data_IF_520352344532
#
_entry.id   IF_520352344532
#
_cell.length_a   1.000
_cell.length_b   1.000
_cell.length_c   1.000
_cell.angle_alpha   90.00
_cell.angle_beta   90.00
_cell.angle_gamma   90.00
#
_symmetry.space_group_name_H-M   'P 1'
#
loop_
_entity.id
_entity.type
_entity.pdbx_description
1 polymer ?
#
# COMPACT_ATOMS: atom_id res chain seq x y z
N UNK A 1 -83.40 216.03 19.41
CA UNK A 1 -83.96 216.31 20.09
C UNK A 1 -83.64 217.47 21.17
N UNK A 2 -84.15 218.69 21.33
CA UNK A 2 -83.97 219.74 22.08
C UNK A 2 -83.18 220.89 21.83
N UNK A 3 -83.43 222.30 21.49
CA UNK A 3 -83.95 223.07 20.67
C UNK A 3 -83.59 224.42 20.58
N UNK A 4 -83.55 225.61 19.52
CA UNK A 4 -84.02 226.94 19.94
C UNK A 4 -82.50 227.73 19.88
N UNK A 5 -82.59 228.81 19.06
CA UNK A 5 -82.82 230.14 19.28
C UNK A 5 -82.90 231.40 17.60
N UNK A 6 -84.03 231.91 17.16
CA UNK A 6 -84.72 233.14 16.94
C UNK A 6 -84.19 234.16 17.27
N UNK A 7 -83.30 234.71 17.02
CA UNK A 7 -82.81 235.92 16.48
C UNK A 7 -82.93 236.85 15.58
N UNK A 8 -83.10 235.84 14.41
CA UNK A 8 -83.16 236.68 13.09
C UNK A 8 -84.60 237.33 12.62
N UNK A 9 -85.49 236.77 13.73
CA UNK A 9 -86.85 237.20 13.16
C UNK A 9 -87.49 238.71 13.72
N UNK A 10 -85.87 239.79 14.97
CA UNK A 10 -86.67 241.09 15.20
C UNK A 10 -85.54 241.83 14.49
N UNK A 11 -84.96 241.31 13.44
CA UNK A 11 -83.91 243.08 12.96
C UNK A 11 -85.05 243.21 11.48
N UNK A 12 -85.72 242.57 10.73
CA UNK A 12 -85.77 242.77 9.38
C UNK A 12 -87.03 243.88 9.82
N UNK A 13 -87.65 243.88 10.69
CA UNK A 13 -89.11 245.03 11.24
C UNK A 13 -88.70 246.16 11.73
N UNK A 14 -87.25 246.72 11.05
CA UNK A 14 -86.95 248.56 11.76
C UNK A 14 -86.91 249.50 10.47
N UNK A 15 -86.71 248.38 9.46
CA UNK A 15 -86.17 249.81 8.48
C UNK A 15 -87.48 250.41 7.58
N UNK A 16 -88.32 250.29 8.17
CA UNK A 16 -89.33 251.49 7.39
C UNK A 16 -89.62 252.64 7.77
N UNK A 17 -88.87 253.75 7.85
CA UNK A 17 -89.21 255.35 8.01
C UNK A 17 -88.21 256.26 8.23
N UNK A 18 -87.74 256.05 6.86
CA UNK A 18 -86.71 256.91 6.15
C UNK A 18 -86.52 256.67 4.19
N UNK A 19 -87.33 258.01 4.04
CA UNK A 19 -86.43 258.58 2.89
C UNK A 19 -87.35 258.56 1.53
N UNK A 20 -88.28 259.12 0.82
CA UNK A 20 -88.08 259.38 -0.07
C UNK A 20 -87.10 259.95 -1.26
N UNK A 21 -87.35 259.51 -2.56
CA UNK A 21 -86.58 259.23 -3.02
C UNK A 21 -85.88 258.19 -4.15
N UNK A 22 -86.62 257.30 -4.96
CA UNK A 22 -86.67 255.66 -4.95
C UNK A 22 -86.03 255.47 -6.89
N UNK A 23 -85.20 256.09 -7.02
CA UNK A 23 -84.27 255.75 -8.63
C UNK A 23 -83.56 254.40 -8.27
N UNK A 24 -83.18 253.75 -6.91
CA UNK A 24 -82.24 253.04 -6.36
C UNK A 24 -82.24 251.81 -6.14
N UNK A 25 -83.56 251.08 -7.14
CA UNK A 25 -84.42 249.76 -6.85
C UNK A 25 -83.79 248.60 -8.02
N UNK A 26 -82.91 249.30 -8.69
CA UNK A 26 -82.94 248.00 -9.95
C UNK A 26 -81.96 247.37 -10.03
N UNK A 27 -80.69 248.35 -9.52
CA UNK A 27 -79.56 247.87 -9.07
C UNK A 27 -78.72 246.92 -7.84
N UNK A 28 -80.17 247.29 -7.01
CA UNK A 28 -79.91 246.16 -5.69
C UNK A 28 -80.09 244.43 -6.20
N UNK A 29 -81.55 244.80 -7.06
CA UNK A 29 -81.92 243.23 -6.81
C UNK A 29 -80.88 242.26 -8.19
N UNK A 30 -80.29 242.79 -8.67
CA UNK A 30 -79.77 242.01 -9.49
C UNK A 30 -78.31 241.62 -9.03
N UNK A 31 -77.90 242.23 -8.18
CA UNK A 31 -76.16 242.11 -7.05
C UNK A 31 -76.75 241.28 -6.25
N UNK A 32 -78.24 240.85 -5.61
CA UNK A 32 -78.94 239.65 -4.60
C UNK A 32 -79.07 238.87 -5.68
N UNK A 33 -78.96 238.39 -7.25
CA UNK A 33 -79.72 237.30 -7.76
C UNK A 33 -78.23 236.93 -8.16
N UNK A 34 -77.07 237.84 -8.20
CA UNK A 34 -75.40 237.12 -8.43
C UNK A 34 -75.03 236.58 -7.08
N UNK A 35 -75.62 237.27 -5.64
CA UNK A 35 -74.81 236.14 -4.79
C UNK A 35 -75.58 235.41 -4.63
N UNK A 36 -76.39 234.97 -4.95
CA UNK A 36 -77.51 233.67 -4.68
C UNK A 36 -77.13 232.30 -5.52
N UNK A 37 -76.33 232.73 -7.24
CA UNK A 37 -75.95 232.02 -7.97
C UNK A 37 -74.50 231.38 -7.31
N UNK A 38 -73.61 232.46 -6.88
CA UNK A 38 -72.33 232.42 -6.26
C UNK A 38 -72.59 231.33 -4.83
N UNK A 39 -73.28 231.52 -3.98
CA UNK A 39 -73.71 230.52 -2.90
C UNK A 39 -73.95 229.16 -3.54
N UNK A 40 -74.89 228.69 -4.64
CA UNK A 40 -74.96 227.44 -4.98
C UNK A 40 -74.13 226.91 -5.89
N UNK A 41 -72.94 227.85 -6.40
CA UNK A 41 -72.17 227.37 -6.92
C UNK A 41 -70.97 226.46 -6.00
N UNK A 42 -70.90 227.34 -4.93
CA UNK A 42 -70.19 227.01 -4.18
C UNK A 42 -70.49 225.67 -2.51
N UNK A 43 -72.15 225.14 -3.03
CA UNK A 43 -72.83 223.81 -2.22
C UNK A 43 -71.85 222.71 -3.05
N UNK A 44 -72.23 223.37 -4.58
CA UNK A 44 -72.33 222.14 -5.43
C UNK A 44 -70.84 221.67 -5.39
N UNK A 45 -69.94 222.63 -5.05
CA UNK A 45 -68.48 222.20 -5.26
C UNK A 45 -67.85 221.52 -4.35
N UNK A 46 -68.67 221.53 -2.56
CA UNK A 46 -68.25 220.73 -1.66
C UNK A 46 -69.00 219.38 -1.68
N UNK A 47 -69.85 219.50 -2.35
CA UNK A 47 -70.58 218.30 -2.61
C UNK A 47 -69.43 217.18 -3.97
N UNK A 48 -69.10 218.23 -4.50
CA UNK A 48 -68.16 217.29 -5.09
C UNK A 48 -66.90 217.26 -4.62
N UNK A 49 -66.24 217.71 -3.92
CA UNK A 49 -64.89 217.25 -2.93
C UNK A 49 -65.33 215.87 -1.85
N UNK A 50 -66.28 216.05 -0.89
CA UNK A 50 -67.27 214.87 -0.04
C UNK A 50 -66.99 213.68 -1.08
N UNK A 51 -67.53 213.52 -2.53
CA UNK A 51 -67.82 212.37 -2.88
C UNK A 51 -66.28 211.79 -3.76
N UNK A 52 -65.75 212.84 -3.85
CA UNK A 52 -64.03 211.96 -4.22
C UNK A 52 -63.47 211.66 -3.25
N UNK A 53 -63.84 212.25 -1.89
CA UNK A 53 -63.11 211.63 -0.54
C UNK A 53 -63.83 210.55 -0.16
N UNK A 54 -65.07 209.70 -0.72
CA UNK A 54 -65.60 208.97 -0.33
C UNK A 54 -65.06 207.51 -0.75
N UNK A 55 -65.10 207.98 -2.50
CA UNK A 55 -63.69 206.78 -3.55
C UNK A 55 -63.13 206.68 -3.20
N UNK A 56 -61.96 207.95 -2.71
CA UNK A 56 -60.57 207.26 -2.10
C UNK A 56 -60.34 206.48 -0.81
N UNK A 57 -61.12 206.49 -0.11
CA UNK A 57 -61.16 205.81 1.11
C UNK A 57 -62.23 204.46 0.69
N UNK A 58 -62.97 204.11 -0.36
CA UNK A 58 -63.31 202.93 -0.76
C UNK A 58 -61.68 202.01 -1.10
N UNK A 59 -61.25 202.98 -2.01
CA UNK A 59 -60.24 201.70 -3.29
C UNK A 59 -59.15 201.79 -1.62
N UNK A 60 -58.88 202.64 -0.64
CA UNK A 60 -58.06 202.23 0.57
C UNK A 60 -58.39 200.88 1.22
N UNK A 61 -59.87 200.97 0.91
CA UNK A 61 -59.98 199.43 2.06
C UNK A 61 -60.09 198.36 1.13
N UNK A 62 -60.66 198.49 -0.03
CA UNK A 62 -60.23 197.21 -1.06
C UNK A 62 -59.06 197.19 -1.34
N UNK A 63 -57.97 197.63 -1.07
CA UNK A 63 -56.53 197.56 -1.15
C UNK A 63 -55.72 196.83 0.34
N UNK A 64 -56.62 197.66 1.35
CA UNK A 64 -56.41 196.75 2.94
C UNK A 64 -56.93 195.15 2.55
N UNK A 65 -57.96 194.81 2.04
CA UNK A 65 -58.60 193.65 2.23
C UNK A 65 -57.54 192.76 1.20
N UNK A 66 -57.46 193.37 -0.52
CA UNK A 66 -56.39 192.67 -1.09
C UNK A 66 -55.14 192.59 -0.68
N UNK A 67 -54.50 192.96 0.06
CA UNK A 67 -53.24 192.59 1.02
C UNK A 67 -53.29 191.78 2.08
N UNK A 68 -54.42 191.72 2.79
CA UNK A 68 -54.32 190.93 4.34
C UNK A 68 -54.92 189.54 3.34
N UNK A 69 -55.75 189.13 1.95
CA UNK A 69 -55.99 188.09 1.07
C UNK A 69 -54.76 187.47 0.84
N UNK A 70 -54.09 188.29 0.38
CA UNK A 70 -52.78 187.96 -0.77
C UNK A 70 -51.59 187.49 0.54
N UNK A 71 -52.00 187.92 1.73
CA UNK A 71 -50.98 187.60 3.03
C UNK A 71 -51.32 185.82 3.41
N UNK A 72 -52.37 185.93 3.61
CA UNK A 72 -53.19 184.40 4.16
C UNK A 72 -52.63 183.61 3.00
N UNK A 73 -52.87 183.80 1.83
CA UNK A 73 -52.38 182.91 0.31
C UNK A 73 -50.93 182.59 0.93
N UNK A 74 -50.30 183.29 0.90
CA UNK A 74 -48.84 183.30 1.27
C UNK A 74 -48.71 181.94 2.28
N UNK A 75 -49.36 182.34 3.34
CA UNK A 75 -49.03 181.80 4.92
C UNK A 75 -49.55 180.19 4.80
N UNK A 76 -50.24 179.86 4.32
CA UNK A 76 -51.45 178.50 3.49
C UNK A 76 -50.31 177.88 2.75
N UNK A 77 -49.36 178.60 1.05
CA UNK A 77 -48.86 177.88 0.77
C UNK A 77 -47.30 177.32 1.45
N UNK A 78 -46.90 178.46 2.30
CA UNK A 78 -45.81 177.97 3.31
C UNK A 78 -46.41 176.39 4.25
N UNK A 79 -47.32 176.84 4.70
CA UNK A 79 -47.75 175.79 5.15
C UNK A 79 -47.94 174.25 4.44
N UNK A 80 -48.09 174.52 3.49
CA UNK A 80 -48.25 173.26 2.40
C UNK A 80 -46.81 172.64 2.24
N UNK A 81 -46.06 173.52 1.82
CA UNK A 81 -44.60 173.37 1.74
C UNK A 81 -44.28 172.49 2.89
N UNK A 82 -44.27 173.02 3.80
CA UNK A 82 -43.65 172.53 5.09
C UNK A 82 -44.30 171.12 5.44
N UNK A 83 -45.65 170.91 5.41
CA UNK A 83 -46.31 169.35 5.35
C UNK A 83 -45.85 168.57 4.24
N UNK A 84 -45.66 168.98 3.00
CA UNK A 84 -45.15 168.29 1.86
C UNK A 84 -43.23 167.63 2.57
N UNK A 85 -42.83 169.03 2.89
CA UNK A 85 -41.59 168.45 3.16
C UNK A 85 -41.02 167.83 4.26
N UNK A 86 -42.46 167.62 5.02
CA UNK A 86 -42.10 166.62 6.01
C UNK A 86 -42.62 164.87 5.58
N UNK A 87 -43.62 165.19 5.19
CA UNK A 87 -43.72 163.81 4.08
C UNK A 87 -42.73 162.89 3.48
N UNK A 88 -42.20 164.18 2.73
CA UNK A 88 -40.78 163.66 1.63
C UNK A 88 -40.05 163.19 3.05
N UNK A 89 -39.80 164.15 3.98
CA UNK A 89 -38.46 163.53 5.11
C UNK A 89 -38.88 161.96 5.89
N UNK A 90 -40.62 161.83 5.84
CA UNK A 90 -41.11 160.37 6.47
C UNK A 90 -40.49 159.60 5.52
N UNK A 91 -40.85 159.65 4.27
CA UNK A 91 -41.03 158.61 2.91
C UNK A 91 -39.20 158.53 3.27
N UNK A 92 -38.20 159.34 3.10
CA UNK A 92 -36.98 158.41 2.97
C UNK A 92 -36.26 158.27 4.40
N UNK A 93 -37.17 158.61 5.37
CA UNK A 93 -36.43 157.65 6.63
C UNK A 93 -36.85 155.74 6.66
N UNK A 94 -38.57 156.27 6.35
CA UNK A 94 -39.00 154.73 5.85
C UNK A 94 -38.20 154.06 4.82
N UNK A 95 -37.84 154.47 3.43
CA UNK A 95 -37.09 154.05 2.31
C UNK A 95 -35.54 153.72 3.00
N UNK A 96 -35.02 154.30 3.62
CA UNK A 96 -33.75 153.92 4.32
C UNK A 96 -33.83 152.60 5.66
N UNK A 97 -35.39 152.54 6.40
CA UNK A 97 -35.86 151.61 7.27
C UNK A 97 -35.33 150.28 6.53
N UNK A 98 -36.02 150.44 5.22
CA UNK A 98 -36.68 149.10 4.64
C UNK A 98 -35.20 148.81 3.64
N UNK A 99 -34.51 149.94 3.22
CA UNK A 99 -32.89 149.19 2.92
C UNK A 99 -32.40 148.29 3.69
N UNK A 100 -32.33 149.03 5.13
CA UNK A 100 -31.05 148.12 6.20
C UNK A 100 -31.90 147.18 6.54
N UNK A 101 -33.20 146.54 6.60
CA UNK A 101 -33.86 145.15 6.89
C UNK A 101 -33.91 144.41 5.73
N UNK A 102 -33.34 145.18 4.35
CA UNK A 102 -33.06 144.38 3.12
C UNK A 102 -31.74 143.97 3.12
N UNK A 103 -30.47 144.52 3.64
CA UNK A 103 -29.41 144.48 3.72
C UNK A 103 -29.04 143.57 5.19
N UNK A 104 -29.85 143.64 6.40
CA UNK A 104 -29.51 142.29 7.44
C UNK A 104 -30.19 141.24 6.86
N UNK A 105 -31.37 141.36 5.76
CA UNK A 105 -32.11 140.26 5.26
C UNK A 105 -30.34 139.16 4.55
N UNK A 106 -30.11 140.08 3.73
CA UNK A 106 -28.60 139.63 2.83
C UNK A 106 -27.97 139.15 3.21
N UNK A 107 -27.22 140.12 4.68
CA UNK A 107 -26.55 139.54 5.72
C UNK A 107 -27.12 138.09 6.19
N UNK A 108 -28.01 137.57 6.81
CA UNK A 108 -28.79 137.07 7.16
C UNK A 108 -28.56 135.46 6.05
N UNK A 109 -28.54 135.70 5.20
CA UNK A 109 -28.65 134.85 3.85
C UNK A 109 -27.54 133.93 3.67
N UNK A 110 -26.44 135.12 3.30
CA UNK A 110 -24.92 135.13 3.56
C UNK A 110 -24.19 134.19 4.31
N UNK A 111 -24.73 133.81 6.23
CA UNK A 111 -24.88 133.36 7.19
C UNK A 111 -24.76 132.22 6.73
N UNK A 112 -26.69 132.02 6.72
CA UNK A 112 -27.05 130.35 6.43
C UNK A 112 -26.33 129.89 5.24
N UNK A 113 -25.69 130.79 4.36
CA UNK A 113 -24.89 129.67 2.90
C UNK A 113 -23.56 129.42 3.61
N UNK A 114 -23.00 129.80 4.27
CA UNK A 114 -21.77 129.71 4.66
C UNK A 114 -21.46 128.59 5.87
N UNK A 115 -22.51 128.83 6.58
CA UNK A 115 -22.72 127.36 7.58
C UNK A 115 -23.49 126.27 6.79
N UNK A 116 -24.43 126.31 5.98
CA UNK A 116 -24.56 125.10 4.91
C UNK A 116 -23.03 124.77 4.27
N UNK A 117 -22.16 125.52 3.80
CA UNK A 117 -21.15 124.85 3.30
C UNK A 117 -20.42 124.22 4.09
N UNK A 118 -20.25 125.03 5.42
CA UNK A 118 -19.08 124.61 6.35
C UNK A 118 -19.54 122.93 7.28
N UNK A 119 -21.17 122.78 7.25
CA UNK A 119 -21.98 121.61 7.30
C UNK A 119 -21.56 120.58 6.09
N UNK A 120 -21.86 121.05 5.01
CA UNK A 120 -21.41 120.41 4.16
C UNK A 120 -19.64 119.48 3.74
N UNK A 121 -18.88 120.35 4.49
CA UNK A 121 -17.51 120.17 4.70
C UNK A 121 -17.18 118.93 5.45
N UNK A 122 -18.30 118.83 7.07
CA UNK A 122 -18.14 118.66 7.88
C UNK A 122 -18.71 116.95 7.64
N UNK A 123 -19.83 116.88 6.72
CA UNK A 123 -20.46 115.66 6.45
C UNK A 123 -19.11 114.68 5.40
N UNK A 124 -18.42 115.65 4.38
CA UNK A 124 -17.32 114.92 3.74
C UNK A 124 -16.52 114.37 4.56
N UNK A 125 -15.94 115.33 5.45
CA UNK A 125 -15.13 114.82 6.62
C UNK A 125 -15.62 113.31 7.34
N UNK A 126 -16.87 113.12 7.79
CA UNK A 126 -17.46 112.53 8.51
C UNK A 126 -17.83 110.91 7.20
N UNK A 127 -17.87 111.80 6.23
CA UNK A 127 -17.81 110.30 5.40
C UNK A 127 -16.33 109.57 4.83
N UNK A 128 -15.51 110.32 4.69
CA UNK A 128 -13.75 110.02 4.77
C UNK A 128 -13.78 109.43 5.85
N UNK A 129 -13.72 109.46 6.97
CA UNK A 129 -13.51 108.88 8.50
C UNK A 129 -14.30 107.30 8.49
N UNK A 130 -15.61 107.52 8.19
CA UNK A 130 -16.13 106.09 7.75
C UNK A 130 -15.66 105.45 7.03
N UNK A 131 -15.37 105.71 6.11
CA UNK A 131 -14.86 105.01 4.60
C UNK A 131 -13.41 104.12 4.56
N UNK A 132 -12.37 105.27 5.69
CA UNK A 132 -11.01 105.13 5.89
C UNK A 132 -11.29 104.01 7.44
N UNK A 133 -12.42 103.83 8.48
CA UNK A 133 -12.73 102.84 9.47
C UNK A 133 -12.75 101.77 8.86
N UNK A 134 -13.80 101.06 7.87
CA UNK A 134 -14.52 100.07 7.29
C UNK A 134 -13.13 99.84 6.58
N UNK A 135 -12.87 100.12 5.42
CA UNK A 135 -11.17 99.84 4.52
C UNK A 135 -10.19 99.40 6.04
N UNK A 136 -9.88 100.00 7.29
CA UNK A 136 -9.60 99.68 8.20
C UNK A 136 -9.31 98.29 8.69
N UNK A 137 -10.80 97.97 9.21
CA UNK A 137 -12.03 96.82 9.44
C UNK A 137 -11.80 95.91 8.05
N UNK A 138 -12.08 96.06 7.17
CA UNK A 138 -11.79 95.49 6.21
C UNK A 138 -10.88 94.52 5.87
N UNK A 139 -9.51 95.41 6.24
CA UNK A 139 -8.32 95.03 6.18
C UNK A 139 -8.03 93.90 7.23
N UNK A 140 -8.10 94.43 8.49
CA UNK A 140 -7.70 93.58 9.29
C UNK A 140 -8.82 92.23 9.31
N UNK A 141 -10.17 92.02 9.07
CA UNK A 141 -10.37 90.94 8.67
C UNK A 141 -9.90 90.04 7.77
N UNK A 142 -9.17 90.32 6.99
CA UNK A 142 -8.38 90.04 6.07
C UNK A 142 -7.27 89.36 6.39
N UNK A 143 -6.41 90.24 7.28
CA UNK A 143 -5.28 89.62 8.06
C UNK A 143 -5.77 88.21 8.86
N UNK A 144 -6.72 88.72 9.09
CA UNK A 144 -7.46 87.47 10.43
C UNK A 144 -7.18 86.40 9.74
N UNK A 145 -8.26 86.02 8.61
CA UNK A 145 -8.75 85.08 7.89
C UNK A 145 -7.53 84.47 7.39
N UNK A 146 -6.45 85.48 6.97
CA UNK A 146 -5.13 84.78 5.98
C UNK A 146 -4.40 84.09 7.43
N UNK A 147 -4.45 84.42 8.41
CA UNK A 147 -3.80 83.89 9.96
C UNK A 147 -4.22 82.79 9.90
N UNK A 148 -5.10 82.67 10.56
CA UNK A 148 -6.37 81.68 10.83
C UNK A 148 -5.96 80.53 9.39
N UNK A 149 -6.39 81.13 8.23
CA UNK A 149 -5.59 80.19 7.14
C UNK A 149 -4.27 79.08 7.34
N UNK A 150 -3.59 80.03 7.58
CA UNK A 150 -2.17 79.52 7.94
C UNK A 150 -2.25 78.80 9.01
N UNK A 151 -2.55 79.06 10.26
CA UNK A 151 -2.32 77.92 11.55
C UNK A 151 -3.39 76.92 10.72
N UNK A 152 -4.08 76.74 9.97
CA UNK A 152 -4.80 75.47 9.68
C UNK A 152 -4.41 74.50 8.85
N UNK A 153 -3.58 75.50 7.88
CA UNK A 153 -2.71 74.63 7.25
C UNK A 153 -1.17 74.10 7.58
N UNK A 154 -0.96 74.81 8.90
CA UNK A 154 0.17 74.11 10.05
C UNK A 154 -0.34 72.57 10.67
N UNK A 155 -1.63 73.00 10.82
CA UNK A 155 -2.52 71.90 11.46
C UNK A 155 -2.28 70.80 10.93
N UNK A 156 -3.03 70.64 9.45
CA UNK A 156 -3.35 69.72 8.46
C UNK A 156 -2.29 69.13 8.32
N UNK A 157 -1.00 69.81 7.85
CA UNK A 157 0.12 69.25 8.06
C UNK A 157 0.95 68.61 8.63
N UNK A 158 0.81 68.75 10.11
CA UNK A 158 1.08 68.00 11.21
C UNK A 158 0.48 66.90 11.29
N UNK A 159 -0.85 67.00 11.15
CA UNK A 159 -1.97 65.68 11.03
C UNK A 159 -1.60 64.44 10.03
N UNK A 160 -1.41 65.23 8.60
CA UNK A 160 -0.38 64.39 8.03
C UNK A 160 0.32 63.91 7.76
N UNK A 161 1.43 64.19 8.54
CA UNK A 161 2.74 63.85 9.34
C UNK A 161 2.23 62.56 10.24
N UNK A 162 1.79 62.91 11.12
CA UNK A 162 1.26 62.00 12.25
C UNK A 162 0.49 60.83 11.77
N UNK A 163 -0.24 60.89 10.70
CA UNK A 163 -0.99 59.92 10.08
C UNK A 163 -0.19 59.13 9.22
N UNK A 164 0.40 59.25 8.51
CA UNK A 164 1.91 58.83 7.62
C UNK A 164 2.73 58.13 9.11
N UNK A 165 2.96 58.46 10.12
CA UNK A 165 3.97 57.42 11.14
C UNK A 165 2.92 56.45 11.44
N UNK A 166 2.19 56.79 11.99
CA UNK A 166 1.00 55.76 12.49
C UNK A 166 0.82 54.67 11.52
N UNK A 167 0.70 55.20 10.20
CA UNK A 167 0.57 54.25 8.84
C UNK A 167 2.05 53.40 9.11
N UNK A 168 2.94 53.41 8.97
CA UNK A 168 3.75 53.00 8.90
C UNK A 168 4.11 52.18 9.81
N UNK A 169 4.16 53.04 11.08
CA UNK A 169 4.46 52.02 12.64
C UNK A 169 3.23 51.06 12.05
N UNK A 170 1.78 51.10 11.90
CA UNK A 170 1.36 49.70 11.72
C UNK A 170 1.49 48.56 10.49
N UNK A 171 2.47 49.48 9.55
CA UNK A 171 2.66 48.62 8.33
C UNK A 171 3.69 47.62 8.87
N UNK A 172 5.03 48.22 10.14
CA UNK A 172 5.74 47.58 10.51
C UNK A 172 5.73 46.29 11.79
N UNK A 173 4.52 46.82 12.49
CA UNK A 173 4.18 45.94 13.64
C UNK A 173 3.77 44.73 12.49
N UNK A 174 2.72 44.59 11.50
CA UNK A 174 2.21 43.95 10.72
C UNK A 174 3.05 43.01 9.80
N UNK A 175 4.30 43.09 9.24
CA UNK A 175 5.67 42.76 9.01
C UNK A 175 6.60 41.73 10.15
N UNK A 176 6.57 42.35 11.10
CA UNK A 176 6.82 41.84 12.79
C UNK A 176 6.00 40.75 12.85
N UNK A 177 4.56 40.67 12.87
CA UNK A 177 3.79 39.52 13.30
C UNK A 177 3.31 38.59 11.88
N UNK A 178 3.45 38.51 10.85
CA UNK A 178 4.07 37.89 9.52
C UNK A 178 5.19 37.45 9.52
N UNK A 179 6.31 38.33 10.01
CA UNK A 179 7.60 37.37 10.32
C UNK A 179 7.47 36.07 11.17
N UNK A 180 6.87 36.22 12.40
CA UNK A 180 6.99 35.92 13.38
C UNK A 180 5.95 34.95 13.19
N UNK A 181 4.94 34.56 12.24
CA UNK A 181 3.77 33.39 12.23
C UNK A 181 4.46 32.65 10.88
N UNK A 182 5.62 33.34 10.08
CA UNK A 182 6.43 32.40 9.44
C UNK A 182 7.33 31.58 9.84
N UNK A 183 7.79 31.96 11.04
CA UNK A 183 9.03 31.55 12.02
C UNK A 183 8.11 29.96 12.37
N UNK A 184 6.87 30.40 13.09
CA UNK A 184 6.24 29.56 13.43
C UNK A 184 5.91 28.34 12.67
N UNK A 185 5.07 28.61 11.52
CA UNK A 185 4.83 27.80 10.38
C UNK A 185 6.14 26.91 10.02
N UNK A 186 7.46 27.26 9.88
CA UNK A 186 8.98 26.98 9.43
C UNK A 186 9.06 25.80 10.65
N UNK A 187 8.91 26.58 12.15
CA UNK A 187 9.04 25.39 12.88
C UNK A 187 7.86 24.28 13.10
N UNK A 188 6.99 24.53 13.11
CA UNK A 188 5.70 23.11 13.02
C UNK A 188 6.22 22.43 11.67
N UNK A 189 6.35 23.01 10.95
CA UNK A 189 6.83 22.50 8.95
C UNK A 189 8.41 21.33 9.59
N UNK A 190 9.54 21.99 10.37
CA UNK A 190 10.53 21.25 10.63
C UNK A 190 10.02 19.74 11.73
N UNK A 191 9.35 20.28 12.48
CA UNK A 191 8.69 19.05 13.19
C UNK A 191 8.17 18.40 12.89
N UNK A 192 7.14 18.19 11.94
CA UNK A 192 6.52 17.43 10.88
C UNK A 192 7.61 16.48 10.33
N UNK A 193 8.89 17.34 9.41
CA UNK A 193 9.78 16.31 9.22
C UNK A 193 10.36 15.56 9.63
N UNK A 194 10.55 15.99 10.80
CA UNK A 194 11.61 15.28 12.01
C UNK A 194 10.71 13.85 11.84
N UNK A 195 9.36 13.96 12.59
CA UNK A 195 8.85 12.87 12.84
C UNK A 195 8.58 12.16 11.25
N UNK A 196 8.56 12.23 10.00
CA UNK A 196 8.39 11.82 8.97
C UNK A 196 9.39 11.03 8.79
N UNK A 197 10.82 11.88 9.20
CA UNK A 197 11.94 11.38 9.15
C UNK A 197 11.96 9.51 10.16
N UNK A 198 11.72 9.96 11.42
CA UNK A 198 11.87 9.02 12.13
C UNK A 198 10.61 7.57 12.16
N UNK A 199 9.43 8.44 11.28
CA UNK A 199 8.53 7.26 11.13
C UNK A 199 9.67 6.25 9.73
N UNK A 200 10.06 7.14 8.83
CA UNK A 200 10.81 5.87 7.57
C UNK A 200 11.99 5.10 8.60
N UNK A 201 12.78 5.63 9.52
CA UNK A 201 13.64 5.22 9.79
C UNK A 201 13.32 3.73 10.89
N UNK A 202 12.20 4.36 11.89
CA UNK A 202 11.52 2.88 12.20
C UNK A 202 10.98 1.90 11.25
N UNK A 203 10.33 2.38 9.94
CA UNK A 203 9.71 1.10 9.14
C UNK A 203 11.15 0.84 8.29
N UNK A 204 12.04 1.44 7.89
CA UNK A 204 13.30 1.16 7.93
C UNK A 204 14.15 -0.38 8.51
N UNK A 205 14.27 -0.14 10.08
CA UNK A 205 14.52 -0.57 11.04
C UNK A 205 13.45 -2.19 10.94
N UNK A 206 12.44 -2.02 10.76
CA UNK A 206 11.65 -3.45 10.83
C UNK A 206 11.57 -4.08 9.54
N UNK A 207 12.22 -3.20 8.75
CA UNK A 207 12.52 -3.88 7.01
C UNK A 207 13.48 -5.16 7.30
N UNK A 208 15.16 -4.03 7.67
CA UNK A 208 15.50 -5.05 8.00
C UNK A 208 16.02 -6.19 8.92
N UNK A 209 15.26 -5.77 9.75
CA UNK A 209 14.95 -7.33 10.91
C UNK A 209 14.17 -8.34 10.32
N UNK A 210 13.10 -7.75 9.73
CA UNK A 210 12.12 -8.68 8.72
C UNK A 210 12.92 -9.47 7.82
N UNK A 211 13.64 -8.86 7.02
CA UNK A 211 14.66 -9.55 5.90
C UNK A 211 15.81 -10.52 7.02
N UNK A 212 16.11 -9.82 7.58
CA UNK A 212 17.42 -10.78 8.48
C UNK A 212 16.68 -12.12 8.98
N UNK A 213 14.86 -11.96 9.27
CA UNK A 213 14.18 -13.43 9.95
C UNK A 213 13.89 -13.87 8.54
N UNK A 214 13.95 -13.41 7.72
CA UNK A 214 13.92 -14.34 6.43
C UNK A 214 14.96 -15.15 5.91
N UNK A 215 15.81 -14.51 5.44
CA UNK A 215 17.08 -14.94 5.61
C UNK A 215 17.76 -16.02 6.52
N UNK A 216 17.79 -15.62 8.12
CA UNK A 216 18.05 -17.10 8.85
C UNK A 216 16.82 -17.78 8.72
N UNK A 217 15.78 -17.98 8.30
CA UNK A 217 14.86 -19.29 7.84
C UNK A 217 15.29 -19.70 6.70
N UNK A 218 15.63 -19.23 5.91
CA UNK A 218 16.22 -19.30 4.41
C UNK A 218 16.74 -20.32 4.78
N UNK A 219 18.29 -20.33 5.48
CA UNK A 219 19.34 -20.70 6.00
C UNK A 219 19.09 -22.26 6.46
N UNK A 220 18.10 -22.18 7.63
CA UNK A 220 18.09 -23.05 8.17
C UNK A 220 17.38 -24.06 7.53
N UNK A 221 16.67 -23.40 6.34
CA UNK A 221 16.04 -23.88 5.49
C UNK A 221 17.08 -25.36 4.25
N UNK A 222 17.66 -24.58 4.14
CA UNK A 222 19.18 -25.44 3.19
C UNK A 222 19.52 -25.99 4.19
N UNK A 223 20.16 -25.57 5.31
CA UNK A 223 20.71 -26.73 6.43
C UNK A 223 20.05 -28.38 6.66
N UNK A 224 18.81 -27.83 6.87
CA UNK A 224 17.74 -28.99 6.95
C UNK A 224 17.99 -30.12 5.59
N UNK A 225 17.67 -29.20 4.58
CA UNK A 225 17.84 -30.37 2.57
C UNK A 225 19.27 -30.66 2.69
N UNK A 226 20.54 -30.31 3.25
CA UNK A 226 21.37 -30.72 3.16
C UNK A 226 21.40 -32.00 4.14
N UNK A 227 21.41 -31.74 5.51
CA UNK A 227 21.16 -32.93 6.20
C UNK A 227 20.37 -33.93 5.84
N UNK A 228 18.81 -33.67 4.72
CA UNK A 228 18.43 -34.99 4.64
C UNK A 228 18.64 -35.35 3.28
N UNK A 229 19.44 -34.94 2.54
CA UNK A 229 20.64 -35.17 1.43
C UNK A 229 21.55 -36.18 1.64
N UNK A 230 22.30 -35.72 2.76
CA UNK A 230 23.30 -36.69 3.81
C UNK A 230 22.61 -38.12 4.63
N UNK A 231 21.57 -37.55 4.90
CA UNK A 231 20.65 -38.92 5.82
C UNK A 231 20.41 -40.29 3.93
N UNK A 232 19.94 -39.59 3.40
CA UNK A 232 19.37 -40.32 1.99
C UNK A 232 20.64 -41.24 1.11
N UNK A 233 21.89 -40.23 1.49
CA UNK A 233 23.05 -40.87 1.06
C UNK A 233 23.63 -42.14 1.37
N UNK A 234 23.53 -41.95 3.09
CA UNK A 234 23.66 -43.35 4.38
C UNK A 234 22.48 -44.30 4.07
N UNK A 235 21.55 -43.83 3.76
CA UNK A 235 20.69 -45.18 3.32
C UNK A 235 20.89 -46.08 2.37
N UNK A 236 21.10 -45.52 1.36
CA UNK A 236 21.67 -45.78 -0.30
C UNK A 236 23.35 -46.30 -0.08
N UNK A 237 24.12 -46.43 0.78
CA UNK A 237 25.15 -46.93 1.22
C UNK A 237 24.96 -48.16 2.34
N UNK A 238 24.13 -47.84 2.94
CA UNK A 238 23.70 -49.42 3.86
C UNK A 238 22.69 -50.21 3.18
N UNK A 239 21.80 -49.96 2.49
CA UNK A 239 21.42 -50.66 1.05
C UNK A 239 21.89 -51.23 0.16
N UNK A 240 23.28 -50.46 -0.06
CA UNK A 240 24.14 -51.22 -1.33
C UNK A 240 24.79 -52.91 -0.09
N UNK A 241 25.66 -52.15 0.90
CA UNK A 241 26.24 -53.14 2.09
C UNK A 241 25.50 -54.04 2.21
N UNK A 242 24.22 -53.89 2.26
CA UNK A 242 23.23 -55.25 2.67
C UNK A 242 22.91 -56.46 1.38
N UNK A 243 22.69 -55.54 0.06
CA UNK A 243 22.99 -56.11 -0.93
C UNK A 243 23.97 -57.24 -1.26
N UNK A 244 25.55 -56.42 -0.84
CA UNK A 244 26.83 -57.24 -1.11
C UNK A 244 26.65 -58.71 0.06
N UNK A 245 26.00 -57.89 0.99
CA UNK A 245 26.57 -59.13 2.17
C UNK A 245 25.11 -60.14 1.77
N UNK A 246 23.63 -60.12 1.28
CA UNK A 246 23.43 -61.11 1.02
C UNK A 246 23.72 -61.77 -0.68
N UNK A 247 24.25 -61.20 -1.43
CA UNK A 247 25.07 -61.86 -2.39
C UNK A 247 26.25 -62.95 -1.74
N UNK A 248 27.13 -62.12 -1.15
CA UNK A 248 28.01 -63.02 -0.11
C UNK A 248 27.39 -64.15 0.27
N UNK A 249 26.15 -63.79 0.78
CA UNK A 249 25.73 -65.07 2.19
C UNK A 249 24.76 -66.31 0.83
N UNK A 250 24.61 -65.52 -0.27
CA UNK A 250 23.81 -66.60 -1.21
C UNK A 250 25.18 -67.30 -2.55
N UNK A 251 26.11 -66.67 -2.68
CA UNK A 251 27.76 -67.37 -3.15
C UNK A 251 28.19 -68.28 -1.96
N UNK A 252 27.71 -68.14 -1.02
CA UNK A 252 27.99 -68.81 0.51
C UNK A 252 27.06 -70.70 0.19
N UNK A 253 26.24 -70.11 0.55
CA UNK A 253 25.26 -71.29 0.33
C UNK A 253 25.44 -72.02 -0.94
N UNK A 254 25.35 -71.39 -1.93
CA UNK A 254 25.89 -72.58 -3.32
C UNK A 254 27.37 -73.24 -3.26
N UNK A 255 28.17 -72.58 -2.80
CA UNK A 255 29.26 -73.56 -2.25
C UNK A 255 29.01 -74.55 -1.51
N UNK A 256 28.15 -74.03 -0.59
CA UNK A 256 28.22 -74.90 0.52
C UNK A 256 27.17 -76.46 -0.16
N UNK A 257 25.92 -76.39 -0.75
CA UNK A 257 25.16 -77.06 -1.40
C UNK A 257 25.95 -77.59 -2.63
N UNK A 258 26.80 -77.39 -3.24
CA UNK A 258 27.92 -78.02 -3.98
C UNK A 258 28.80 -79.09 -3.36
N UNK A 259 29.50 -78.38 -1.69
CA UNK A 259 30.52 -79.15 -1.49
C UNK A 259 29.54 -80.22 -0.57
N UNK A 260 28.06 -80.52 -0.34
CA UNK A 260 27.44 -81.12 0.32
C UNK A 260 27.45 -82.43 -1.02
N UNK A 261 26.42 -81.75 -2.24
CA UNK A 261 26.51 -82.89 -3.22
C UNK A 261 28.00 -83.16 -3.75
N UNK A 262 28.75 -82.80 -3.60
CA UNK A 262 30.16 -83.52 -3.93
C UNK A 262 30.44 -84.23 -2.85
N UNK A 263 30.04 -84.44 -1.52
CA UNK A 263 30.75 -85.39 -0.44
C UNK A 263 29.66 -86.53 -0.83
N UNK A 264 28.09 -86.61 -1.13
CA UNK A 264 27.28 -87.78 -1.17
C UNK A 264 27.72 -88.25 -2.57
N UNK A 265 27.76 -87.34 -3.46
CA UNK A 265 28.67 -88.30 -4.83
C UNK A 265 30.34 -89.30 -4.41
N UNK A 266 30.68 -88.67 -3.03
CA UNK A 266 32.17 -89.43 -3.31
C UNK A 266 31.17 -90.65 -2.39
N UNK A 267 30.38 -90.65 -1.23
CA UNK A 267 30.26 -91.61 -0.10
C UNK A 267 29.18 -92.47 -1.47
N UNK A 268 28.91 -92.17 -1.95
CA UNK A 268 27.85 -93.03 -2.80
C UNK A 268 28.70 -93.99 -3.81
N UNK A 269 29.80 -92.87 -4.75
CA UNK A 269 31.08 -93.78 -5.25
C UNK A 269 31.69 -94.75 -4.59
N UNK A 270 32.23 -94.93 -2.90
CA UNK A 270 32.83 -95.47 -2.50
C UNK A 270 31.80 -96.31 -1.65
N UNK A 271 30.34 -96.44 -1.42
CA UNK A 271 29.58 -97.39 -1.36
C UNK A 271 29.38 -98.64 -2.62
N UNK A 272 29.37 -97.61 -3.88
CA UNK A 272 29.60 -98.35 -5.37
C UNK A 272 30.31 -99.50 -5.08
N UNK A 273 32.02 -98.82 -4.94
CA UNK A 273 32.84 -99.34 -4.76
C UNK A 273 32.94 -101.22 -3.76
N UNK A 274 32.59 -100.28 -2.62
CA UNK A 274 32.04 -101.56 -1.56
C UNK A 274 31.16 -102.50 -1.76
N UNK A 275 30.42 -102.37 -2.65
CA UNK A 275 29.67 -103.63 -3.25
C UNK A 275 29.96 -104.41 -4.16
N UNK A 276 30.55 -103.45 -5.04
CA UNK A 276 31.48 -104.29 -6.30
C UNK A 276 32.61 -105.40 -5.39
N UNK A 277 33.23 -104.86 -4.58
CA UNK A 277 34.37 -105.42 -3.52
C UNK A 277 33.45 -107.01 -3.12
N UNK A 278 32.19 -106.58 -2.27
CA UNK A 278 31.34 -107.48 -1.44
C UNK A 278 30.90 -108.90 -2.83
N UNK A 279 30.69 -108.31 -4.02
CA UNK A 279 30.25 -108.90 -4.96
C UNK A 279 30.95 -109.96 -5.32
N UNK A 280 32.34 -109.43 -5.47
CA UNK A 280 33.60 -109.97 -6.03
C UNK A 280 33.99 -110.96 -5.04
N UNK A 281 33.95 -110.69 -3.65
CA UNK A 281 34.20 -111.88 -2.89
C UNK A 281 33.35 -112.77 -2.58
N UNK A 282 31.67 -112.04 -2.53
CA UNK A 282 30.41 -113.26 -2.41
C UNK A 282 30.61 -114.17 -4.20
N UNK A 283 31.11 -113.63 -5.48
CA UNK A 283 31.52 -114.34 -6.65
C UNK A 283 33.03 -115.35 -6.07
N UNK A 284 33.95 -115.04 -5.39
CA UNK A 284 35.08 -115.83 -5.17
C UNK A 284 34.28 -116.98 -4.27
N UNK A 285 33.77 -116.84 -3.02
CA UNK A 285 33.54 -118.05 -2.28
C UNK A 285 32.19 -118.63 -3.22
N UNK A 286 31.64 -118.27 -3.75
CA UNK A 286 30.76 -119.38 -4.63
C UNK A 286 32.19 -120.33 -5.57
N UNK A 287 32.70 -119.42 -6.33
CA UNK A 287 33.74 -120.12 -6.98
C UNK A 287 34.58 -121.46 -6.10
N UNK A 288 35.13 -121.34 -4.78
CA UNK A 288 35.73 -121.75 -4.29
C UNK A 288 34.81 -122.64 -3.87
N UNK A 289 33.42 -122.68 -2.88
CA UNK A 289 32.25 -123.66 -2.88
C UNK A 289 32.38 -124.70 -3.75
N UNK A 290 32.20 -124.15 -5.08
CA UNK A 290 32.29 -124.75 -6.61
C UNK A 290 33.19 -126.01 -6.91
N UNK A 291 34.79 -125.55 -6.32
CA UNK A 291 35.89 -126.15 -6.54
C UNK A 291 35.81 -127.05 -5.40
N UNK A 292 35.62 -126.98 -4.44
CA UNK A 292 35.23 -128.04 -2.83
C UNK A 292 34.70 -129.03 -3.32
N UNK A 293 33.40 -128.37 -3.87
CA UNK A 293 32.04 -129.60 -4.26
C UNK A 293 32.87 -130.84 -5.49
N UNK A 294 33.33 -130.14 -6.48
CA UNK A 294 34.14 -130.76 -7.40
C UNK A 294 35.33 -131.73 -7.00
N UNK A 295 35.76 -131.40 -6.05
CA UNK A 295 36.93 -132.23 -5.77
C UNK A 295 36.21 -132.75 -4.80
N UNK A 296 35.23 -132.83 -3.64
CA UNK A 296 34.63 -133.92 -3.12
C UNK A 296 33.90 -135.21 -3.60
N UNK A 297 33.06 -134.95 -5.32
CA UNK A 297 32.89 -135.51 -6.11
C UNK A 297 33.96 -136.60 -6.53
N UNK A 298 35.51 -135.56 -7.02
CA UNK A 298 36.42 -136.40 -7.34
C UNK A 298 37.08 -137.22 -6.21
N UNK A 299 36.94 -136.98 -4.82
CA UNK A 299 37.10 -137.52 -4.17
C UNK A 299 36.07 -139.41 -4.47
N UNK A 300 34.59 -139.09 -4.30
CA UNK A 300 33.60 -139.95 -3.97
C UNK A 300 34.11 -141.00 -5.40
N UNK A 301 34.19 -140.41 -6.72
CA UNK A 301 34.49 -141.27 -7.37
C UNK A 301 36.05 -142.24 -7.44
N UNK A 302 36.66 -141.32 -7.20
CA UNK A 302 38.07 -141.88 -6.84
C UNK A 302 37.90 -143.26 -5.97
N UNK A 303 37.04 -143.17 -5.28
CA UNK A 303 36.27 -143.94 -3.97
C UNK A 303 35.75 -145.30 -4.74
N UNK A 304 34.45 -144.48 -5.66
CA UNK A 304 34.12 -145.55 -6.33
C UNK A 304 34.57 -146.27 -7.34
N UNK A 305 35.70 -145.97 -7.85
CA UNK A 305 36.58 -146.78 -8.76
C UNK A 305 37.22 -147.25 -8.10
N UNK A 306 37.65 -147.18 -7.08
CA UNK A 306 38.55 -148.02 -5.66
C UNK A 306 37.95 -149.59 -5.36
N UNK A 307 36.57 -149.03 -4.97
CA UNK A 307 35.35 -150.20 -4.28
C UNK A 307 35.34 -150.65 -5.75
N UNK A 308 34.87 -150.64 -6.83
CA UNK A 308 34.66 -151.26 -7.84
C UNK A 308 36.08 -151.86 -8.26
N UNK A 309 37.45 -151.86 -8.45
CA UNK A 309 38.02 -152.68 -8.64
C UNK A 309 38.60 -153.85 -7.74
N UNK A 310 37.78 -153.40 -6.61
CA UNK A 310 37.88 -154.29 -5.33
C UNK A 310 37.09 -155.98 -5.74
N UNK A 311 35.40 -155.23 -6.38
CA UNK A 311 35.07 -155.94 -6.75
C UNK A 311 35.08 -156.82 -8.14
N UNK A 312 35.43 -156.57 -8.65
CA UNK A 312 36.47 -157.08 -9.71
C UNK A 312 37.43 -158.13 -9.27
N UNK A 313 37.88 -157.50 -8.20
CA UNK A 313 39.15 -158.47 -7.57
C UNK A 313 38.70 -159.65 -7.04
N UNK A 314 37.46 -159.55 -6.36
CA UNK A 314 36.73 -160.63 -5.86
C UNK A 314 36.31 -162.16 -6.96
N UNK A 315 35.09 -160.83 -7.17
CA UNK A 315 34.89 -161.57 -8.67
C UNK A 315 35.61 -162.58 -9.40
N UNK A 316 36.97 -162.20 -9.71
CA UNK A 316 37.79 -162.75 -10.54
C UNK A 316 38.30 -163.97 -9.63
N UNK A 317 38.70 -163.78 -8.44
CA UNK A 317 39.08 -165.09 -7.50
C UNK A 317 37.76 -165.83 -7.24
N UNK A 318 36.43 -165.28 -7.39
CA UNK A 318 35.12 -166.52 -7.57
C UNK A 318 35.64 -167.37 -8.94
N UNK A 319 35.78 -166.33 -9.58
CA UNK A 319 36.16 -167.62 -10.74
C UNK A 319 37.24 -168.01 -10.67
N UNK A 320 38.17 -167.92 -10.61
CA UNK A 320 39.36 -168.99 -10.17
C UNK A 320 39.00 -169.96 -9.30
N UNK A 321 38.48 -170.09 -8.32
CA UNK A 321 37.76 -170.87 -7.24
C UNK A 321 36.86 -172.05 -7.98
N UNK A 322 35.62 -171.19 -8.36
CA UNK A 322 34.65 -172.02 -9.52
C UNK A 322 36.08 -172.85 -10.54
N UNK A 323 36.70 -172.56 -11.14
CA UNK A 323 37.59 -173.35 -12.10
C UNK A 323 38.18 -173.95 -11.37
N UNK A 324 39.11 -174.14 -10.02
CA UNK A 324 39.44 -174.87 -9.50
C UNK A 324 38.33 -176.23 -8.97
N UNK A 325 37.38 -175.45 -8.44
CA UNK A 325 36.26 -176.56 -8.71
C UNK A 325 35.84 -177.69 -9.12
N UNK A 326 35.74 -177.19 -10.49
CA UNK A 326 35.16 -177.76 -12.33
C UNK A 326 36.47 -178.87 -12.00
N UNK A 327 37.77 -178.17 -11.66
CA UNK A 327 38.96 -179.33 -11.98
C UNK A 327 38.99 -180.52 -11.14
N UNK A 328 38.88 -179.93 -9.70
CA UNK A 328 38.91 -180.83 -8.35
C UNK A 328 37.44 -181.80 -9.13
N UNK A 329 36.16 -181.58 -9.42
CA UNK A 329 35.30 -182.38 -9.75
C UNK A 329 35.63 -183.45 -11.48
N UNK A 330 36.22 -182.60 -12.22
CA UNK A 330 36.79 -183.77 -13.31
C UNK A 330 38.19 -184.84 -12.66
N UNK A 331 39.23 -183.96 -12.11
CA UNK A 331 39.83 -184.76 -11.15
C UNK A 331 39.27 -186.18 -10.67
N UNK A 332 38.51 -185.85 -10.11
CA UNK A 332 37.19 -186.70 -9.08
C UNK A 332 36.73 -187.63 -10.13
N UNK A 333 36.37 -187.49 -10.97
CA UNK A 333 35.45 -188.17 -12.34
C UNK A 333 36.55 -189.22 -12.79
N UNK A 334 37.86 -188.37 -12.99
CA UNK A 334 38.60 -189.58 -13.85
C UNK A 334 39.31 -190.43 -12.74
N UNK A 335 39.69 -190.14 -11.58
CA UNK A 335 39.96 -191.38 -10.45
C UNK A 335 38.94 -192.29 -10.06
N UNK A 336 37.89 -191.82 -10.30
CA UNK A 336 36.83 -193.12 -9.75
C UNK A 336 36.88 -194.24 -11.68
N UNK A 337 36.73 -193.35 -13.00
CA UNK A 337 37.16 -194.29 -13.65
C UNK A 337 38.64 -195.21 -13.69
N UNK A 338 39.57 -194.73 -13.05
CA UNK A 338 40.79 -195.09 -12.72
C UNK A 338 41.00 -196.61 -11.61
N UNK A 339 39.75 -196.62 -10.83
CA UNK A 339 39.73 -196.99 -9.99
C UNK A 339 38.61 -198.65 -10.36
N UNK A 340 37.98 -198.09 -11.14
CA UNK A 340 37.03 -198.85 -11.97
C UNK A 340 37.93 -200.04 -12.99
N UNK A 341 38.60 -199.15 -13.68
CA UNK A 341 39.60 -199.74 -14.38
C UNK A 341 40.54 -200.65 -13.42
N UNK A 342 41.09 -200.33 -12.77
CA UNK A 342 41.58 -201.50 -11.35
C UNK A 342 41.46 -202.74 -11.47
N UNK A 343 39.59 -202.09 -10.75
CA UNK A 343 38.65 -203.71 -10.45
C UNK A 343 38.73 -204.32 -11.49
N UNK A 344 38.31 -204.22 -12.78
CA UNK A 344 38.24 -204.95 -13.76
C UNK A 344 39.72 -205.97 -14.16
N UNK A 345 40.33 -205.11 -14.12
CA UNK A 345 41.84 -205.57 -14.41
C UNK A 345 41.96 -207.14 -13.29
N UNK A 346 41.96 -206.81 -12.34
CA UNK A 346 42.16 -208.04 -11.14
C UNK A 346 41.11 -208.72 -11.15
N UNK A 347 40.06 -208.88 -11.71
CA UNK A 347 39.15 -209.64 -12.08
C UNK A 347 39.18 -210.58 -13.47
N UNK A 348 40.07 -210.13 -14.36
CA UNK A 348 40.26 -210.80 -15.23
C UNK A 348 41.41 -211.27 -15.43
N UNK A 349 42.54 -210.96 -14.17
CA UNK A 349 43.51 -211.80 -13.87
C UNK A 349 43.66 -213.31 -12.94
N UNK A 350 42.64 -213.07 -11.90
CA UNK A 350 42.09 -214.16 -11.40
C UNK A 350 41.98 -215.71 -12.52
N UNK A 351 40.53 -215.02 -13.28
CA UNK A 351 39.81 -215.75 -13.69
C UNK A 351 40.54 -216.85 -14.78
N UNK A 352 41.89 -216.12 -15.40
CA UNK A 352 43.28 -216.51 -16.24
C UNK A 352 43.88 -218.06 -15.06
N UNK A 353 44.18 -217.56 -14.26
CA UNK A 353 44.98 -218.03 -13.45
C UNK A 353 44.24 -219.97 -13.07
N UNK A 354 42.34 -219.67 -12.55
CA UNK A 354 41.50 -220.64 -12.43
C UNK A 354 41.58 -221.60 -13.72
N UNK A 355 41.31 -221.02 -14.93
CA UNK A 355 41.52 -221.70 -16.34
C UNK A 355 42.61 -222.76 -16.31
N UNK A 356 43.63 -221.75 -16.12
CA UNK A 356 45.25 -222.32 -16.01
C UNK A 356 45.37 -223.36 -15.18
N UNK A 357 44.92 -223.96 -13.95
CA UNK A 357 44.51 -224.82 -12.79
C UNK A 357 44.10 -225.66 -13.58
N UNK A 358 42.86 -225.49 -13.99
CA UNK A 358 41.66 -226.80 -14.36
C UNK A 358 42.43 -227.26 -15.72
N UNK A 359 42.88 -227.02 -16.76
CA UNK A 359 43.69 -227.28 -17.78
C UNK A 359 44.65 -227.89 -17.42
N UNK A 360 45.66 -227.91 -16.37
CA UNK A 360 46.50 -228.77 -15.91
C UNK A 360 46.47 -230.19 -15.09
N UNK A 361 44.84 -229.97 -14.36
CA UNK A 361 44.34 -230.82 -13.73
C UNK A 361 43.68 -232.51 -14.69
N UNK A 362 43.40 -231.81 -15.80
CA UNK A 362 42.73 -232.78 -16.84
C UNK A 362 43.56 -233.55 -17.58
N UNK A 363 45.04 -232.88 -17.82
CA UNK A 363 45.70 -233.36 -19.17
C UNK A 363 47.02 -233.93 -18.23
N UNK A 364 47.07 -234.42 -17.30
CA UNK A 364 48.18 -234.29 -15.99
C UNK A 364 48.44 -235.74 -16.80
N UNK A 365 47.55 -236.89 -16.87
CA UNK A 365 47.63 -238.00 -16.91
C UNK A 365 48.04 -238.43 -18.25
N UNK A 366 47.95 -237.78 -19.20
CA UNK A 366 48.24 -237.99 -20.66
C UNK A 366 49.12 -237.07 -21.06
N UNK A 367 49.85 -236.02 -20.50
CA UNK A 367 50.51 -235.32 -21.30
C UNK A 367 52.14 -235.12 -20.37
N UNK A 368 52.13 -236.27 -19.48
CA UNK A 368 53.16 -235.82 -18.30
C UNK A 368 54.56 -236.54 -19.05
N UNK A 369 54.91 -237.16 -20.02
CA UNK A 369 55.84 -237.57 -21.21
C UNK A 369 56.26 -236.71 -21.92
N UNK A 370 55.24 -235.31 -22.30
CA UNK A 370 55.76 -234.29 -23.31
C UNK A 370 56.36 -232.98 -23.04
N UNK A 371 55.67 -232.71 -21.65
CA UNK A 371 55.57 -230.95 -21.56
C UNK A 371 56.89 -230.90 -20.76
N UNK A 372 57.69 -229.35 -20.69
CA UNK A 372 58.24 -228.89 -21.01
C UNK A 372 58.41 -228.37 -19.30
N UNK A 373 59.46 -228.95 -18.24
CA UNK A 373 59.07 -228.59 -16.94
C UNK A 373 59.79 -226.75 -16.23
N UNK A 374 60.16 -225.99 -17.85
CA UNK A 374 60.81 -224.52 -17.59
C UNK A 374 59.27 -223.90 -17.43
N UNK A 375 58.38 -224.01 -17.99
CA UNK A 375 57.29 -222.90 -18.38
C UNK A 375 56.00 -222.96 -16.94
N UNK A 376 56.10 -224.17 -16.45
CA UNK A 376 55.20 -223.98 -15.37
C UNK A 376 55.52 -223.80 -13.82
N UNK A 377 54.55 -222.64 -13.14
CA UNK A 377 54.74 -222.41 -12.08
C UNK A 377 55.03 -223.26 -10.66
N UNK A 378 55.18 -222.79 -9.44
CA UNK A 378 55.81 -223.41 -8.81
C UNK A 378 54.81 -224.34 -7.79
N UNK A 379 53.70 -223.59 -7.72
CA UNK A 379 51.81 -224.58 -7.31
C UNK A 379 52.14 -225.33 -8.14
N UNK A 380 52.00 -225.18 -9.70
CA UNK A 380 51.82 -226.24 -10.58
C UNK A 380 53.07 -227.43 -10.65
N UNK A 381 53.81 -227.07 -10.53
CA UNK A 381 55.08 -228.58 -10.40
C UNK A 381 55.07 -229.32 -9.11
N UNK A 382 54.14 -228.96 -8.02
CA UNK A 382 53.88 -229.78 -6.83
C UNK A 382 52.44 -230.46 -7.19
N UNK A 383 51.80 -229.79 -7.69
CA UNK A 383 50.24 -230.96 -7.89
C UNK A 383 50.57 -232.06 -9.15
N UNK A 384 51.68 -231.84 -10.31
CA UNK A 384 52.02 -233.00 -11.06
C UNK A 384 52.89 -233.65 -10.28
N UNK A 385 53.41 -233.46 -9.11
CA UNK A 385 54.43 -234.52 -8.13
C UNK A 385 53.74 -235.40 -7.11
N UNK A 386 52.73 -234.83 -7.02
CA UNK A 386 51.31 -235.80 -6.31
C UNK A 386 50.74 -236.44 -7.11
N UNK A 387 50.08 -236.21 -8.28
CA UNK A 387 49.43 -237.18 -9.39
C UNK A 387 50.30 -238.66 -9.64
N UNK A 388 51.87 -238.07 -9.90
CA UNK A 388 52.31 -239.58 -10.28
C UNK A 388 53.08 -240.24 -9.20
N UNK A 389 52.86 -239.73 -7.88
CA UNK A 389 53.06 -240.77 -6.62
C UNK A 389 51.94 -241.87 -6.88
N UNK A 390 50.26 -241.50 -6.84
CA UNK A 390 49.75 -242.03 -6.73
C UNK A 390 49.52 -243.63 -7.85
N UNK A 391 50.26 -242.81 -8.88
CA UNK A 391 49.98 -244.52 -10.07
C UNK A 391 51.48 -245.09 -9.99
N UNK A 392 52.59 -245.02 -9.08
CA UNK A 392 53.30 -246.06 -9.07
C UNK A 392 53.19 -247.02 -7.97
N UNK A 393 51.86 -246.62 -6.95
CA UNK A 393 51.68 -247.67 -5.83
C UNK A 393 50.99 -248.73 -5.69
N UNK A 394 50.48 -249.14 -7.04
CA UNK A 394 49.36 -250.11 -7.30
C UNK A 394 50.32 -251.31 -8.05
N UNK A 395 51.39 -251.55 -7.76
CA UNK A 395 52.15 -252.97 -8.87
C UNK A 395 52.91 -253.75 -7.87
N UNK A 396 52.00 -254.34 -6.96
CA UNK A 396 52.41 -255.76 -6.19
C UNK A 396 53.21 -255.61 -4.67
N UNK A 397 52.29 -256.09 -3.67
CA UNK A 397 53.03 -257.46 -3.19
C UNK A 397 51.57 -257.74 -2.13
N UNK A 398 51.11 -259.40 -2.52
CA UNK A 398 50.50 -260.31 -1.84
C UNK A 398 49.37 -260.51 -1.12
N UNK A 399 48.26 -261.55 -2.02
CA UNK A 399 47.58 -262.21 -1.41
C UNK A 399 48.01 -262.62 0.32
N UNK A 400 46.73 -262.41 1.45
CA UNK A 400 46.11 -263.51 1.40
C UNK A 400 44.69 -263.51 2.08
N UNK A 401 43.51 -264.38 2.69
CA UNK A 401 42.80 -264.56 3.26
C UNK A 401 41.40 -263.81 3.52
N UNK A 402 40.48 -264.14 2.20
CA UNK A 402 39.29 -265.20 2.22
C UNK A 402 38.25 -264.40 3.64
N UNK A 403 37.34 -264.79 2.89
CA UNK A 403 35.77 -264.48 3.34
C UNK A 403 35.18 -263.26 3.56
N UNK A 404 33.95 -262.80 2.71
CA UNK A 404 32.89 -264.06 2.62
C UNK A 404 31.50 -263.12 1.54
N UNK A 405 31.22 -263.91 0.94
CA UNK A 405 29.99 -263.57 -0.24
C UNK A 405 29.78 -262.10 -0.43
#
# INVERSE_FOLDING_TARGET
>A
MEPLNNESALYVARFCRGCRNRESHDAVAELAAELRRAYMVKGLQAQLEERQDRKYIELMREHESAKLAREQQRETLEEDRRRQSEILRKCEKYRRQLDEQLTRKEEEKRVLVEEAREYRKYLEEVDRVQEEQELSRALEKKCELVERTRQERLILEEMKKIHRQKEREAEEKKRREDLEYLKEIEERSKEMNRLRQEQIERRERVLLETTRVMLDAQARKREREERLIDLVAEEIRCELIIREMEETMRRRKMRQELAASLREQIIFTEQCKQRFVEEDRAWAEQVMRKIMEDEKMARFTAEAKKRMKMQYRKDLENLIAHRRRIREEEIAKIEEIAKEQRRLELAEAERAKEERKRLLTIHATNIASFVNRAVLTTEERQILAELMKESQDAGNINDDVLTKT
#
